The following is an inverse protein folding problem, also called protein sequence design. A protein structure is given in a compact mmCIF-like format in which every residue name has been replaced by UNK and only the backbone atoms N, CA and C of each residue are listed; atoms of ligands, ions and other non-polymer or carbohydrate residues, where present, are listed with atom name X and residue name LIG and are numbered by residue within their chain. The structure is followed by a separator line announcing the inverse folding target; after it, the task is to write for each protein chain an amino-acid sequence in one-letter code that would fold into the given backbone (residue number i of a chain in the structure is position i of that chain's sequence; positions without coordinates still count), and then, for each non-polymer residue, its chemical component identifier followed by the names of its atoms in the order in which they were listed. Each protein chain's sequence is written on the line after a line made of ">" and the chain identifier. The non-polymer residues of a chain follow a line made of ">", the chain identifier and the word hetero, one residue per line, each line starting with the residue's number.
data_IF_478241124609
#
_entry.id   IF_478241124609
#
_cell.length_a   1.000
_cell.length_b   1.000
_cell.length_c   1.000
_cell.angle_alpha   90.00
_cell.angle_beta   90.00
_cell.angle_gamma   90.00
#
_symmetry.space_group_name_H-M   'P 1'
#
loop_
_entity.id
_entity.type
_entity.pdbx_description
1 polymer ?
#
# COMPACT_ATOMS: atom_id res chain seq x y z
N UNK A 1 10.01 11.50 8.23
CA UNK A 1 9.22 10.78 7.05
C UNK A 1 8.25 10.05 7.39
N UNK A 2 6.81 10.29 7.39
CA UNK A 2 5.70 9.58 7.67
C UNK A 2 5.79 8.44 6.42
N UNK A 3 5.21 6.76 7.20
CA UNK A 3 4.72 5.96 6.09
C UNK A 3 3.95 6.80 5.17
N UNK A 4 2.72 7.30 6.08
CA UNK A 4 1.45 7.96 4.91
C UNK A 4 1.89 8.43 3.71
N UNK A 5 2.99 9.39 3.81
CA UNK A 5 3.57 10.55 3.15
C UNK A 5 4.33 9.35 1.62
N UNK A 6 4.92 7.95 1.99
CA UNK A 6 5.67 7.53 1.27
C UNK A 6 4.28 6.44 0.31
N UNK A 7 3.94 5.98 1.45
CA UNK A 7 2.35 5.05 1.08
C UNK A 7 1.59 6.23 -0.22
N UNK A 8 1.23 7.09 -0.04
CA UNK A 8 0.21 8.16 -1.38
C UNK A 8 1.89 8.38 -2.45
N UNK A 9 2.84 8.46 -1.97
CA UNK A 9 3.74 8.86 -3.20
C UNK A 9 3.62 7.50 -3.84
N UNK A 10 4.15 6.14 -3.00
CA UNK A 10 3.84 5.24 -4.18
C UNK A 10 2.53 4.72 -5.24
N UNK A 11 1.71 4.87 -4.43
CA UNK A 11 0.37 5.04 -5.44
C UNK A 11 0.07 6.15 -6.55
N UNK A 12 0.54 7.15 -6.01
CA UNK A 12 0.29 8.37 -6.75
C UNK A 12 1.36 8.09 -8.17
N UNK A 13 2.37 7.44 -7.69
CA UNK A 13 3.39 6.98 -8.84
C UNK A 13 3.15 5.77 -9.69
N UNK A 14 2.35 5.21 -9.42
CA UNK A 14 1.97 3.59 -9.87
C UNK A 14 1.07 4.11 -10.57
N UNK A 15 -0.60 5.01 -10.15
CA UNK A 15 -1.07 5.76 -11.45
C UNK A 15 -0.54 6.66 -12.42
N UNK A 16 0.22 7.74 -12.01
CA UNK A 16 0.92 8.04 -12.96
C UNK A 16 1.72 7.07 -14.30
N UNK A 17 2.38 6.18 -14.26
CA UNK A 17 2.82 5.34 -14.53
C UNK A 17 1.97 4.31 -15.56
N UNK A 18 0.79 4.04 -14.94
CA UNK A 18 -0.22 3.64 -15.63
C UNK A 18 -0.92 4.15 -16.86
N UNK A 19 -1.26 5.45 -16.18
CA UNK A 19 -2.03 6.78 -17.14
C UNK A 19 -1.35 7.06 -18.29
N UNK A 20 0.22 7.08 -18.17
CA UNK A 20 1.28 7.32 -19.38
C UNK A 20 1.18 5.88 -19.94
N UNK A 21 1.70 4.84 -19.73
CA UNK A 21 1.35 3.63 -20.58
C UNK A 21 -0.03 3.70 -21.09
N UNK A 22 -0.97 4.01 -20.66
CA UNK A 22 -2.35 3.98 -21.65
C UNK A 22 -2.33 4.60 -22.72
N UNK A 23 -1.14 5.95 -22.64
CA UNK A 23 -1.29 6.59 -23.86
C UNK A 23 0.30 6.23 -24.84
N UNK A 24 -0.40 5.03 -25.16
CA UNK A 24 1.04 4.52 -25.79
C UNK A 24 1.07 4.88 -27.47
N UNK A 25 0.31 6.06 -27.92
CA UNK A 25 0.35 6.32 -29.15
C UNK A 25 1.39 7.55 -29.05
N UNK A 26 1.73 8.50 -27.95
CA UNK A 26 2.35 9.46 -27.78
C UNK A 26 3.73 9.28 -26.79
N UNK A 27 3.92 7.52 -27.07
CA UNK A 27 5.29 6.99 -25.90
C UNK A 27 6.30 6.38 -27.35
N UNK A 28 7.35 7.07 -26.94
CA UNK A 28 8.44 6.04 -27.80
C UNK A 28 8.74 5.01 -27.20
N UNK A 29 9.51 3.75 -28.61
CA UNK A 29 9.40 2.52 -27.28
C UNK A 29 10.62 2.30 -26.50
N UNK A 30 11.46 3.21 -26.26
CA UNK A 30 12.61 3.52 -25.02
C UNK A 30 11.65 4.34 -23.57
N UNK A 31 10.91 4.99 -23.99
CA UNK A 31 9.91 5.40 -22.87
C UNK A 31 8.86 4.52 -22.39
N UNK A 32 8.28 3.52 -23.39
CA UNK A 32 7.69 2.26 -22.77
C UNK A 32 8.06 1.49 -21.91
N UNK A 33 9.58 1.04 -22.31
CA UNK A 33 10.42 0.13 -21.82
C UNK A 33 10.88 0.82 -20.55
N UNK A 34 11.40 1.65 -20.32
CA UNK A 34 11.75 2.41 -18.86
C UNK A 34 10.03 2.36 -18.40
N UNK A 35 9.03 3.05 -18.40
CA UNK A 35 8.19 2.72 -17.60
C UNK A 35 7.27 1.46 -17.01
N UNK A 36 7.66 0.68 -17.79
CA UNK A 36 7.10 -0.70 -17.74
C UNK A 36 8.25 -1.53 -17.17
N UNK A 37 9.12 -0.82 -16.90
CA UNK A 37 10.52 -1.52 -15.98
C UNK A 37 10.03 -1.22 -14.48
N UNK A 38 9.90 0.19 -14.20
CA UNK A 38 9.75 0.87 -13.21
C UNK A 38 8.41 0.68 -12.79
N UNK A 39 7.23 0.20 -13.57
CA UNK A 39 6.24 -0.56 -12.98
C UNK A 39 6.20 -1.54 -12.46
N UNK A 40 6.92 -2.69 -13.51
CA UNK A 40 7.20 -3.62 -12.25
C UNK A 40 7.64 -3.57 -11.05
N UNK A 41 8.82 -2.78 -10.83
CA UNK A 41 9.91 -2.60 -9.37
C UNK A 41 8.92 -1.87 -8.45
N UNK A 42 7.69 -1.03 -8.85
CA UNK A 42 6.82 -0.61 -8.12
C UNK A 42 5.68 -1.41 -7.51
N UNK A 43 5.56 -2.19 -8.83
CA UNK A 43 4.24 -3.00 -7.82
C UNK A 43 4.10 -3.45 -6.99
N UNK A 44 5.35 -4.10 -6.41
CA UNK A 44 5.33 -5.19 -4.80
C UNK A 44 5.01 -3.78 -3.92
N UNK A 45 5.62 -3.19 -3.98
CA UNK A 45 5.28 -1.74 -2.65
C UNK A 45 3.88 -1.05 -3.12
N UNK A 46 3.35 -0.95 -4.45
CA UNK A 46 2.02 -0.12 -4.67
C UNK A 46 1.23 -0.93 -4.47
N UNK A 47 1.19 -2.32 -4.13
CA UNK A 47 0.01 -3.57 -4.18
C UNK A 47 -0.03 -3.80 -2.57
N UNK A 48 1.44 -3.49 -1.77
CA UNK A 48 1.16 -3.55 0.07
C UNK A 48 1.25 -1.92 0.13
N UNK A 49 0.91 -1.26 -0.30
CA UNK A 49 0.78 0.37 0.26
C UNK A 49 -0.67 0.43 0.03
N UNK A 50 -1.42 -0.34 -0.97
CA UNK A 50 -3.21 -0.48 -1.48
C UNK A 50 -3.79 -1.46 -0.27
N UNK A 51 -3.04 -2.20 0.34
CA UNK A 51 -3.42 -3.42 1.00
C UNK A 51 -3.43 -2.91 2.36
N UNK A 52 -2.82 -1.89 2.94
CA UNK A 52 -2.81 -0.92 4.24
C UNK A 52 -3.63 -0.06 4.31
N UNK A 53 -3.60 0.74 3.07
CA UNK A 53 -4.96 1.85 2.65
C UNK A 53 -6.23 1.05 2.95
N UNK A 54 -6.74 0.03 2.14
CA UNK A 54 -7.94 -0.68 2.39
C UNK A 54 -8.34 -0.82 3.32
N UNK A 55 -7.07 -1.96 4.71
CA UNK A 55 -7.41 -1.96 5.55
C UNK A 55 -7.52 -0.20 6.58
N UNK A 56 -6.67 0.26 6.75
CA UNK A 56 -7.41 1.53 7.10
C UNK A 56 -8.56 2.12 7.45
N UNK A 57 -9.02 2.04 6.10
CA UNK A 57 -10.59 2.59 5.36
C UNK A 57 -11.35 1.72 6.53
N UNK A 58 -11.19 0.04 6.30
CA UNK A 58 -11.92 -0.66 6.55
C UNK A 58 -11.82 -0.65 7.84
N UNK A 59 -10.90 -0.48 8.95
CA UNK A 59 -11.01 -0.11 10.24
C UNK A 59 -11.94 1.15 11.03
N UNK A 60 -11.86 2.07 9.86
CA UNK A 60 -12.47 3.34 10.16
C UNK A 60 -13.90 3.02 9.63
N UNK A 61 -13.87 2.23 8.69
CA UNK A 61 -15.67 1.67 8.51
C UNK A 61 -16.16 1.30 9.84
N UNK A 62 -15.17 0.47 10.46
CA UNK A 62 -16.03 -0.75 11.52
C UNK A 62 -16.04 0.25 12.87
N UNK A 63 -15.21 1.11 13.23
CA UNK A 63 -15.63 2.17 13.97
C UNK A 63 -17.13 3.15 13.83
N UNK A 64 -17.09 3.43 12.59
CA UNK A 64 -18.17 4.08 12.48
C UNK A 64 -19.26 3.41 13.02
N UNK A 65 -19.64 1.90 12.07
CA UNK A 65 -20.51 1.09 12.41
C UNK A 65 -20.79 0.70 13.99
N UNK A 66 -20.14 0.66 14.22
CA UNK A 66 -19.81 0.55 16.05
C UNK A 66 -20.39 1.92 16.59
N UNK A 67 -20.20 2.86 16.54
CA UNK A 67 -20.58 4.43 17.19
C UNK A 67 -21.85 4.13 16.36
N UNK A 68 -22.33 3.98 15.01
CA UNK A 68 -23.86 3.78 14.98
C UNK A 68 -24.77 2.51 15.34
N UNK A 69 -24.17 1.88 15.83
CA UNK A 69 -25.07 0.43 16.12
C UNK A 69 -26.26 0.86 16.99
N UNK A 70 -25.67 1.92 18.35
CA UNK A 70 -26.40 1.91 19.05
C UNK A 70 -26.79 0.46 19.88
N UNK A 71 -28.02 0.10 20.01
CA UNK A 71 -28.26 -1.21 21.08
C UNK A 71 -28.31 -2.39 20.07
N UNK A 72 -27.90 -2.51 19.15
CA UNK A 72 -27.92 -3.51 18.20
C UNK A 72 -26.66 -4.49 18.64
N UNK A 73 -26.99 -5.66 19.03
CA UNK A 73 -25.91 -6.53 19.70
C UNK A 73 -25.06 -7.49 18.91
N UNK A 74 -25.81 -7.47 17.43
CA UNK A 74 -25.39 -8.17 16.76
C UNK A 74 -24.73 -7.22 15.95
N UNK A 75 -24.92 -5.85 15.19
CA UNK A 75 -24.02 -5.08 14.94
C UNK A 75 -22.83 -4.86 15.80
N UNK A 76 -22.79 -4.68 17.13
CA UNK A 76 -21.56 -4.22 18.02
C UNK A 76 -20.53 -5.13 18.01
N UNK A 77 -21.65 -6.58 18.32
CA UNK A 77 -20.50 -7.91 18.17
C UNK A 77 -19.40 -7.78 16.62
N UNK A 78 -20.48 -7.66 15.69
CA UNK A 78 -19.63 -7.50 13.79
C UNK A 78 -18.36 -6.22 14.33
N UNK A 79 -18.73 -5.43 14.03
CA UNK A 79 -17.60 -4.56 14.28
C UNK A 79 -17.07 -4.07 15.18
N UNK A 80 -17.12 -5.15 16.22
CA UNK A 80 -15.80 -5.05 17.65
C UNK A 80 -14.71 -6.21 16.92
N UNK A 81 -15.50 -7.33 16.09
CA UNK A 81 -14.41 -8.11 15.70
C UNK A 81 -14.00 -7.57 14.60
N UNK A 82 -14.54 -6.97 13.59
CA UNK A 82 -12.97 -6.37 12.75
C UNK A 82 -12.58 -5.45 13.26
N UNK A 83 -12.62 -4.33 14.10
CA UNK A 83 -11.93 -3.95 14.31
C UNK A 83 -11.08 -4.87 15.53
N UNK A 84 -11.16 -6.01 16.22
CA UNK A 84 -9.77 -6.17 16.84
C UNK A 84 -9.21 -6.95 15.96
N UNK A 85 -9.66 -7.75 14.64
CA UNK A 85 -8.85 -8.42 13.86
C UNK A 85 -7.97 -7.43 13.17
N UNK A 86 -8.41 -6.34 12.68
CA UNK A 86 -7.78 -5.23 12.08
C UNK A 86 -6.80 -4.53 12.76
N UNK A 87 -7.18 -4.11 13.76
CA UNK A 87 -6.00 -3.55 14.74
C UNK A 87 -4.84 -4.90 14.96
N UNK A 88 -4.80 -6.19 14.99
CA UNK A 88 -3.94 -6.87 14.93
C UNK A 88 -3.04 -7.04 14.01
N UNK A 89 -3.95 -7.07 13.02
CA UNK A 89 -3.34 -7.34 11.79
C UNK A 89 -2.41 -6.15 11.14
N UNK A 90 -2.91 -4.93 11.24
CA UNK A 90 -2.77 -3.65 10.81
C UNK A 90 -0.68 -3.01 10.86
N UNK A 91 -0.96 -3.66 12.28
CA UNK A 91 1.01 -3.04 12.39
C UNK A 91 1.90 -4.12 11.62
N UNK A 92 1.33 -5.31 11.36
CA UNK A 92 2.30 -6.12 10.68
C UNK A 92 2.19 -6.01 9.30
N UNK A 93 0.89 -5.41 8.79
CA UNK A 93 0.75 -5.15 7.11
C UNK A 93 2.18 -3.69 7.25
N UNK A 94 1.32 -2.70 8.16
CA UNK A 94 2.31 -1.61 7.94
C UNK A 94 3.82 -1.78 8.02
N UNK A 95 4.51 -2.93 8.67
CA UNK A 95 5.49 -3.00 9.14
C UNK A 95 6.25 -3.91 7.72
N UNK A 96 5.43 -4.50 7.05
CA UNK A 96 5.88 -5.37 5.62
C UNK A 96 5.76 -3.79 4.51
N UNK A 97 4.73 -3.22 4.61
CA UNK A 97 5.26 -1.60 3.74
C UNK A 97 6.27 -1.05 4.14
N UNK A 98 6.66 -0.80 5.24
CA UNK A 98 7.82 -0.23 6.12
C UNK A 98 9.24 -0.92 5.42
N UNK A 99 9.20 -2.06 5.28
CA UNK A 99 10.41 -2.62 4.86
C UNK A 99 10.39 -2.76 3.08
N UNK A 100 9.36 -2.90 2.66
CA UNK A 100 9.45 -2.74 1.16
C UNK A 100 9.85 -1.20 0.71
N UNK A 101 9.79 0.06 1.55
CA UNK A 101 9.78 1.31 1.34
C UNK A 101 11.61 1.71 1.53
N UNK A 102 12.56 0.64 2.27
CA UNK A 102 13.59 1.03 2.36
C UNK A 102 14.03 0.93 1.58
N UNK A 103 15.41 1.40 0.76
CA UNK A 103 16.10 1.23 -0.16
C UNK A 103 16.74 0.10 -0.08
N UNK A 104 16.78 -0.62 -1.18
CA UNK A 104 17.58 -1.57 -1.65
C UNK A 104 18.95 -1.70 -1.56
N UNK A 105 19.57 -1.96 -0.92
CA UNK A 105 21.01 -1.66 -0.71
C UNK A 105 21.82 -2.50 -1.23
N UNK A 106 22.17 -2.11 -2.17
CA UNK A 106 23.09 -3.13 -3.27
C UNK A 106 24.46 -3.01 -3.00
N UNK A 107 24.54 -2.12 -1.77
CA UNK A 107 25.89 -1.82 -1.38
C UNK A 107 26.46 -2.98 -0.17
N UNK A 108 24.77 -3.29 0.32
CA UNK A 108 24.63 -4.29 0.93
C UNK A 108 25.53 -5.59 0.65
N UNK A 109 25.44 -6.02 -0.49
CA UNK A 109 24.97 -7.64 -1.21
C UNK A 109 26.61 -7.31 -1.83
N UNK A 110 27.30 -6.07 -1.69
CA UNK A 110 28.84 -5.95 -2.62
C UNK A 110 29.67 -6.55 -1.02
N UNK A 111 29.38 -6.10 -0.15
CA UNK A 111 30.05 -5.77 1.47
C UNK A 111 29.79 -7.29 1.68
N UNK A 112 28.75 -8.20 1.45
CA UNK A 112 28.67 -9.40 1.50
C UNK A 112 29.67 -10.08 1.31
N UNK A 113 30.49 -10.06 -0.12
CA UNK A 113 31.22 -10.59 -0.80
C UNK A 113 32.52 -10.05 -0.14
N UNK A 114 32.61 -9.18 0.27
CA UNK A 114 34.27 -9.52 1.03
C UNK A 114 34.12 -9.96 2.03
#
# INVERSE_FOLDING_TARGET
>A
MSLDANLEKVLSRRAEIEARLAESGSLSPDEVMKLSRELAEIRPVADQAEKVRSMRVDLADARTMLDEAGDDDDTIALAEEEISTLTGQLPEEEHKLQMLLLPRDRDDSRNAIL
#
